data_IF_278814553577
#
_entry.id   IF_278814553577
#
_cell.length_a   1.000
_cell.length_b   1.000
_cell.length_c   1.000
_cell.angle_alpha   90.00
_cell.angle_beta   90.00
_cell.angle_gamma   90.00
#
_symmetry.space_group_name_H-M   'P 1'
#
loop_
_entity.id
_entity.type
_entity.pdbx_description
1 polymer ?
#
# COMPACT_ATOMS: atom_id res chain seq x y z
N UNK A 1 17.10 -8.10 7.80
CA UNK A 1 17.10 -6.86 8.15
C UNK A 1 15.64 -6.50 6.99
N UNK A 2 14.96 -5.43 7.38
CA UNK A 2 13.92 -5.26 5.99
C UNK A 2 14.42 -3.59 5.82
N UNK A 3 14.24 -3.96 4.49
CA UNK A 3 15.02 -2.49 4.00
C UNK A 3 13.44 -1.94 3.03
N UNK A 4 13.57 -0.64 2.63
CA UNK A 4 12.39 -0.34 1.65
C UNK A 4 13.25 0.50 0.14
N UNK A 5 13.26 0.11 -1.09
CA UNK A 5 13.65 1.13 -1.90
C UNK A 5 12.33 1.53 -2.81
N UNK A 6 12.30 2.99 -2.91
CA UNK A 6 11.68 3.54 -3.85
C UNK A 6 11.44 2.72 -5.30
N UNK A 7 10.25 2.36 -5.70
CA UNK A 7 9.76 1.74 -6.69
C UNK A 7 9.92 2.05 -7.98
N UNK A 8 11.28 1.74 -8.75
CA UNK A 8 11.56 2.47 -10.01
C UNK A 8 10.79 2.19 -10.96
N UNK A 9 10.76 2.65 -12.85
CA UNK A 9 10.35 1.80 -13.75
C UNK A 9 10.78 0.40 -14.15
N UNK A 10 12.33 0.24 -13.84
CA UNK A 10 12.59 -0.85 -13.99
C UNK A 10 11.90 -2.05 -13.09
N UNK A 11 11.32 -1.72 -11.90
CA UNK A 11 10.54 -3.10 -11.12
C UNK A 11 8.97 -2.97 -11.41
N UNK A 12 8.49 -2.22 -12.35
CA UNK A 12 7.26 -2.66 -12.70
C UNK A 12 6.84 -4.15 -12.83
N UNK A 13 8.00 -5.10 -13.39
CA UNK A 13 7.54 -6.10 -13.99
C UNK A 13 7.33 -7.53 -12.47
N UNK A 14 7.86 -6.87 -11.57
CA UNK A 14 8.30 -7.48 -10.24
C UNK A 14 7.12 -6.86 -9.70
N UNK A 15 6.36 -5.66 -9.35
CA UNK A 15 5.46 -5.07 -8.91
C UNK A 15 4.26 -5.81 -9.64
N UNK A 16 3.81 -6.03 -10.67
CA UNK A 16 2.52 -6.29 -11.59
C UNK A 16 2.75 -8.23 -10.92
N UNK A 17 3.73 -8.99 -11.20
CA UNK A 17 3.87 -10.31 -10.49
C UNK A 17 3.43 -10.61 -9.52
N UNK A 18 3.80 -9.09 -8.04
CA UNK A 18 3.76 -9.57 -7.00
C UNK A 18 2.14 -8.79 -6.88
N UNK A 19 1.01 -8.11 -7.70
CA UNK A 19 0.03 -7.87 -7.36
C UNK A 19 -1.10 -8.40 -8.03
N UNK A 20 -0.67 -9.50 -9.22
CA UNK A 20 -1.18 -11.01 -9.12
C UNK A 20 -1.52 -12.03 -8.11
N UNK A 21 -0.30 -11.74 -7.73
CA UNK A 21 -0.45 -12.77 -6.27
C UNK A 21 -1.53 -12.34 -5.03
N UNK A 22 -0.76 -11.62 -4.74
CA UNK A 22 -1.89 -10.42 -3.91
C UNK A 22 -3.83 -10.21 -4.11
N UNK A 23 -3.89 -10.34 -5.56
CA UNK A 23 -5.36 -10.17 -6.12
C UNK A 23 -6.10 -11.82 -5.83
N UNK A 24 -4.99 -12.72 -6.29
CA UNK A 24 -5.38 -14.03 -6.12
C UNK A 24 -5.86 -14.34 -5.06
N UNK A 25 -5.39 -13.80 -4.37
CA UNK A 25 -5.97 -14.17 -2.66
C UNK A 25 -7.28 -14.11 -1.86
N UNK A 26 -7.76 -13.19 -2.85
CA UNK A 26 -9.43 -12.60 -2.34
C UNK A 26 -10.12 -13.09 -3.83
N UNK A 27 -9.44 -13.18 -4.65
CA UNK A 27 -10.42 -13.78 -6.25
C UNK A 27 -10.35 -12.65 -6.73
N UNK A 28 -9.67 -11.15 -7.06
CA UNK A 28 -10.08 -10.27 -7.59
C UNK A 28 -9.36 -10.59 -8.72
N UNK A 29 -9.94 -9.59 -9.77
CA UNK A 29 -9.23 -9.82 -11.18
C UNK A 29 -8.75 -8.81 -11.76
N UNK A 30 -7.26 -9.23 -12.60
CA UNK A 30 -6.34 -8.00 -12.90
C UNK A 30 -6.19 -8.54 -13.94
N UNK A 31 -5.83 -7.13 -14.74
CA UNK A 31 -4.98 -6.97 -16.16
C UNK A 31 -3.91 -6.94 -16.43
N UNK A 32 -2.98 -7.47 -16.55
CA UNK A 32 -1.22 -7.27 -16.03
C UNK A 32 -1.03 -6.31 -17.33
N UNK A 33 -1.15 -6.29 -18.72
CA UNK A 33 -0.82 -5.23 -19.05
C UNK A 33 -1.31 -3.94 -18.93
N UNK A 34 -2.16 -3.74 -18.37
CA UNK A 34 -3.06 -2.63 -18.18
C UNK A 34 -2.97 -2.14 -16.71
N UNK A 35 -2.08 -2.99 -15.59
CA UNK A 35 -1.75 -2.56 -14.14
C UNK A 35 0.10 -2.26 -14.95
N UNK A 36 0.53 -2.44 -15.69
CA UNK A 36 1.77 -2.35 -16.18
C UNK A 36 1.98 -0.70 -16.01
N UNK A 37 1.08 -0.25 -17.04
CA UNK A 37 1.18 1.09 -17.71
C UNK A 37 0.32 1.95 -16.83
N UNK A 38 -0.62 1.53 -15.47
CA UNK A 38 -0.70 2.75 -14.56
C UNK A 38 0.35 2.50 -13.45
N UNK A 39 1.08 1.40 -13.11
CA UNK A 39 2.18 1.93 -12.58
C UNK A 39 3.16 2.39 -13.39
N UNK A 40 3.58 2.75 -14.75
CA UNK A 40 3.92 3.57 -15.19
C UNK A 40 3.70 5.05 -14.93
N UNK A 41 2.31 5.37 -15.30
CA UNK A 41 1.76 6.84 -15.02
C UNK A 41 2.09 6.83 -13.51
N UNK A 42 1.90 5.89 -12.27
CA UNK A 42 2.04 6.06 -10.87
C UNK A 42 3.36 6.98 -11.05
N UNK A 43 4.57 6.50 -11.02
CA UNK A 43 5.72 6.28 -10.70
C UNK A 43 6.37 7.44 -11.39
N UNK A 44 5.83 8.01 -12.27
CA UNK A 44 6.44 9.30 -13.17
C UNK A 44 5.79 10.67 -12.81
N UNK A 45 4.99 10.83 -11.73
CA UNK A 45 3.68 11.61 -11.14
C UNK A 45 3.83 11.50 -9.83
N UNK A 46 4.61 12.26 -9.26
CA UNK A 46 4.83 12.22 -7.52
C UNK A 46 3.89 12.61 -7.03
N UNK A 47 2.85 13.36 -8.02
CA UNK A 47 1.54 14.06 -7.35
C UNK A 47 0.62 12.78 -6.92
N UNK A 48 0.81 11.86 -7.46
CA UNK A 48 -0.25 10.57 -7.50
C UNK A 48 -0.55 10.03 -6.25
N UNK A 49 1.16 9.59 -5.52
CA UNK A 49 1.64 8.82 -4.29
C UNK A 49 2.88 8.49 -4.03
N UNK A 50 3.05 6.98 -3.84
CA UNK A 50 4.35 6.60 -3.58
C UNK A 50 4.45 5.16 -3.51
N UNK A 51 5.13 4.64 -4.28
CA UNK A 51 5.25 2.90 -3.99
C UNK A 51 6.86 3.14 -3.39
N UNK A 52 6.90 1.40 -2.85
CA UNK A 52 8.30 1.01 -2.40
C UNK A 52 8.34 -0.27 -2.51
N UNK A 53 9.18 -1.19 -2.33
CA UNK A 53 9.46 -2.10 -2.88
C UNK A 53 9.83 -2.38 -0.93
N UNK A 54 9.47 -4.06 -0.68
CA UNK A 54 9.65 -4.28 0.71
C UNK A 54 10.87 -5.34 0.55
N UNK A 55 12.01 -5.24 0.99
CA UNK A 55 13.46 -6.15 1.13
C UNK A 55 13.52 -7.06 2.46
N UNK A 56 13.46 -8.00 2.50
CA UNK A 56 14.07 -8.88 3.97
C UNK A 56 15.39 -9.53 3.00
N UNK A 57 16.48 -8.99 3.95
CA UNK A 57 17.71 -9.87 3.55
C UNK A 57 18.72 -9.38 2.36
N UNK A 58 17.88 -8.32 1.73
CA UNK A 58 17.99 -8.00 -0.17
C UNK A 58 17.18 -8.65 -0.71
N UNK A 59 16.22 -9.44 -0.48
CA UNK A 59 15.24 -9.84 -1.56
C UNK A 59 14.29 -9.40 -0.79
N UNK A 60 13.57 -8.96 -2.16
CA UNK A 60 12.42 -8.51 -2.53
C UNK A 60 11.13 -9.57 -1.65
N UNK A 61 10.37 -8.36 -0.89
CA UNK A 61 9.16 -10.17 -0.11
C UNK A 61 7.63 -9.17 -0.53
N UNK A 62 8.11 -7.54 -0.59
CA UNK A 62 6.52 -7.21 -1.11
C UNK A 62 6.51 -6.13 -1.44
N UNK A 63 5.39 -5.30 -1.34
CA UNK A 63 5.22 -3.66 -1.77
C UNK A 63 4.37 -3.12 -0.79
N UNK A 64 4.73 -1.75 -0.85
CA UNK A 64 3.60 -0.73 0.01
C UNK A 64 3.02 0.55 -0.90
N UNK A 65 2.09 0.86 -1.07
CA UNK A 65 2.18 1.91 -2.29
C UNK A 65 0.83 2.76 -1.59
N UNK A 66 1.24 4.12 -1.36
CA UNK A 66 -0.02 5.29 -1.22
C UNK A 66 0.02 6.56 -2.00
N UNK A 67 -1.00 6.40 -1.77
CA UNK A 67 -2.48 7.21 -3.08
C UNK A 67 -2.27 8.74 -1.93
N UNK A 68 -2.44 10.03 -2.93
CA UNK A 68 -2.42 10.89 -2.51
C UNK A 68 -3.87 11.48 -2.86
N UNK A 69 -4.22 12.16 -1.36
CA UNK A 69 -5.10 13.06 -1.72
C UNK A 69 -5.32 14.41 -0.90
N UNK A 70 -5.87 15.48 -1.27
CA UNK A 70 -6.05 16.66 -0.80
C UNK A 70 -7.29 16.41 0.38
N UNK A 71 -7.30 16.60 1.56
CA UNK A 71 -8.60 17.03 1.91
C UNK A 71 -9.28 18.16 3.14
N UNK A 72 -9.64 19.21 2.82
CA UNK A 72 -10.00 20.27 3.70
C UNK A 72 -9.93 19.84 5.32
N UNK A 73 -11.16 18.99 5.58
CA UNK A 73 -11.37 18.70 6.90
C UNK A 73 -10.07 18.52 7.67
N UNK A 74 -9.18 17.49 7.03
CA UNK A 74 -7.88 17.25 7.74
C UNK A 74 -6.60 18.39 7.62
N UNK A 75 -6.76 19.26 6.92
CA UNK A 75 -6.38 20.24 6.24
C UNK A 75 -4.94 20.35 5.44
N UNK A 76 -5.31 19.27 4.81
CA UNK A 76 -4.24 19.31 3.23
C UNK A 76 -4.08 18.11 2.80
N UNK A 77 -3.29 17.40 2.73
CA UNK A 77 -2.65 16.01 1.82
C UNK A 77 -2.68 14.85 2.88
N UNK A 78 -3.27 14.29 2.49
CA UNK A 78 -3.49 12.91 3.20
C UNK A 78 -3.09 11.23 2.00
N UNK A 79 -3.27 10.71 2.67
CA UNK A 79 -2.89 9.26 1.75
C UNK A 79 -3.93 8.17 1.99
N UNK A 80 -4.14 7.34 1.51
CA UNK A 80 -4.55 5.78 1.40
C UNK A 80 -3.25 4.68 1.79
N UNK A 81 -2.96 4.10 2.36
CA UNK A 81 -2.77 2.95 2.21
C UNK A 81 -3.19 1.92 1.01
N UNK A 82 -2.89 2.74 -0.29
CA UNK A 82 -3.80 1.50 -0.89
C UNK A 82 -3.43 0.07 -1.53
N UNK A 83 -2.25 -0.11 -1.23
CA UNK A 83 -1.71 -1.94 -1.50
C UNK A 83 -0.58 -1.70 -0.22
N UNK A 84 -1.00 -2.78 0.55
CA UNK A 84 0.41 -3.51 1.48
C UNK A 84 0.21 -4.97 1.06
N UNK A 85 1.23 -5.89 0.32
CA UNK A 85 1.54 -6.78 -0.03
C UNK A 85 2.58 -7.32 0.63
N UNK A 86 3.20 -8.96 1.24
CA UNK A 86 3.99 -9.34 1.64
C UNK A 86 3.78 -10.91 1.22
N UNK A 87 4.83 -11.38 0.50
CA UNK A 87 4.44 -12.88 -0.04
C UNK A 87 4.39 -13.81 1.11
N UNK A 88 3.61 -15.40 0.77
CA UNK A 88 3.11 -15.80 1.79
C UNK A 88 4.62 -16.10 2.49
N UNK A 89 5.55 -16.28 2.50
CA UNK A 89 6.94 -16.75 3.48
C UNK A 89 7.57 -15.79 4.03
N UNK A 90 6.97 -14.56 4.03
CA UNK A 90 7.52 -13.39 4.65
C UNK A 90 6.63 -12.80 5.56
N UNK A 91 5.52 -13.62 5.89
CA UNK A 91 4.32 -13.08 6.68
C UNK A 91 4.83 -13.45 7.76
N UNK A 92 3.99 -13.11 9.08
CA UNK A 92 4.20 -13.80 10.41
C UNK A 92 5.75 -13.35 11.24
N UNK A 93 6.57 -12.80 10.40
CA UNK A 93 7.50 -12.16 10.97
C UNK A 93 7.99 -10.86 11.00
N UNK A 94 6.67 -10.46 11.47
CA UNK A 94 6.97 -8.62 12.02
C UNK A 94 7.43 -7.70 11.29
N UNK A 95 7.39 -8.40 9.45
CA UNK A 95 7.78 -7.20 8.97
C UNK A 95 6.58 -6.05 8.26
N UNK A 96 5.40 -6.50 8.28
CA UNK A 96 4.10 -6.42 7.85
C UNK A 96 3.96 -4.50 9.26
N UNK A 97 4.59 -4.81 10.55
CA UNK A 97 4.85 -3.88 11.40
C UNK A 97 5.72 -2.55 11.38
N UNK A 98 6.90 -3.40 10.78
CA UNK A 98 8.05 -2.70 10.38
C UNK A 98 7.66 -1.75 9.18
N UNK A 99 6.86 -1.86 8.26
CA UNK A 99 6.69 -1.62 7.13
C UNK A 99 5.20 -0.32 7.62
N UNK A 100 4.55 -0.58 8.09
CA UNK A 100 3.85 0.61 9.05
C UNK A 100 4.68 1.38 9.73
N UNK A 101 5.79 1.33 10.22
CA UNK A 101 6.36 2.33 11.13
C UNK A 101 7.08 2.85 9.78
N UNK A 102 7.62 2.21 8.85
CA UNK A 102 8.77 3.26 8.07
C UNK A 102 7.61 4.07 7.46
N UNK A 103 6.08 3.47 7.09
CA UNK A 103 5.43 4.12 6.26
C UNK A 103 4.77 5.90 7.05
N UNK A 104 4.83 5.47 8.65
CA UNK A 104 4.48 6.70 9.15
C UNK A 104 5.81 7.50 9.62
N UNK A 105 7.08 7.15 9.34
CA UNK A 105 7.96 8.36 9.15
C UNK A 105 8.15 8.81 7.93
N UNK A 106 7.41 7.75 6.48
CA UNK A 106 7.47 9.28 5.45
C UNK A 106 6.37 9.78 5.25
N UNK A 107 5.43 9.61 5.88
CA UNK A 107 4.46 10.26 5.82
C UNK A 107 4.35 11.12 6.50
N UNK A 108 5.46 11.86 7.75
CA UNK A 108 6.18 12.80 8.29
C UNK A 108 6.80 13.93 7.68
N UNK A 109 7.44 12.81 6.74
CA UNK A 109 8.29 13.90 5.62
C UNK A 109 7.33 14.51 4.80
N UNK A 110 6.47 13.53 3.89
CA UNK A 110 5.88 14.19 3.27
C UNK A 110 4.52 15.34 3.94
N UNK A 111 4.70 15.91 4.72
CA UNK A 111 3.92 16.35 5.85
C UNK A 111 2.34 15.84 5.49
N UNK A 112 2.32 14.61 5.50
CA UNK A 112 1.05 14.09 5.23
C UNK A 112 -0.42 13.75 6.58
N UNK A 113 -1.24 14.65 6.48
CA UNK A 113 -1.92 14.78 7.80
C UNK A 113 -2.66 13.44 8.20
N UNK A 114 -3.00 12.59 7.64
CA UNK A 114 -3.83 11.77 8.06
C UNK A 114 -3.19 10.46 6.91
N UNK A 115 -3.39 8.91 7.84
CA UNK A 115 -3.57 7.95 6.68
C UNK A 115 -4.91 7.11 7.02
N UNK A 116 -5.66 7.15 5.68
CA UNK A 116 -5.95 6.26 5.61
C UNK A 116 -6.03 4.52 4.85
N UNK A 117 -6.50 3.28 5.59
CA UNK A 117 -6.62 2.28 4.71
C UNK A 117 -8.27 1.46 4.81
N UNK A 118 -8.71 0.74 3.91
CA UNK A 118 -9.30 -0.21 3.31
C UNK A 118 -8.99 -1.64 3.79
N UNK A 119 -9.74 -2.29 5.03
CA UNK A 119 -9.35 -3.43 5.47
C UNK A 119 -10.73 -4.43 5.27
N UNK A 120 -10.68 -5.60 4.38
CA UNK A 120 -11.18 -6.74 4.14
C UNK A 120 -11.98 -6.83 5.49
N UNK A 121 -13.53 -7.21 5.77
CA UNK A 121 -14.40 -7.34 7.23
C UNK A 121 -13.82 -9.39 7.52
N UNK A 122 -13.74 -9.76 6.92
CA UNK A 122 -13.21 -11.07 7.02
C UNK A 122 -11.08 -11.32 7.25
N UNK A 123 -10.23 -10.12 6.72
CA UNK A 123 -9.33 -10.47 7.21
C UNK A 123 -8.81 -9.82 8.72
N UNK A 124 -9.23 -10.76 9.75
CA UNK A 124 -8.65 -10.47 10.92
C UNK A 124 -7.05 -9.87 11.45
N UNK A 125 -6.75 -10.92 10.37
CA UNK A 125 -4.68 -10.50 10.74
C UNK A 125 -4.59 -9.15 10.39
N UNK A 126 -5.16 -8.66 8.89
CA UNK A 126 -4.76 -7.81 8.43
C UNK A 126 -5.35 -6.14 9.38
N UNK A 127 -6.68 -6.41 10.06
CA UNK A 127 -7.34 -5.72 11.07
C UNK A 127 -6.32 -5.56 12.52
N UNK A 128 -6.00 -6.63 12.99
CA UNK A 128 -5.02 -6.55 13.80
C UNK A 128 -3.59 -6.07 13.77
N UNK A 129 -3.17 -6.36 12.76
CA UNK A 129 -1.88 -5.64 12.46
C UNK A 129 -2.31 -3.76 12.64
N UNK A 130 -3.10 -3.17 12.12
CA UNK A 130 -3.39 -2.65 11.55
C UNK A 130 -3.82 -1.23 12.98
N UNK A 131 -4.52 -1.98 13.84
CA UNK A 131 -5.12 -1.78 15.40
C UNK A 131 -3.91 -1.73 16.09
N UNK A 132 -3.08 -2.70 15.92
CA UNK A 132 -2.05 -3.01 16.90
C UNK A 132 -1.24 -1.51 16.60
N UNK A 133 -0.94 -1.04 15.21
CA UNK A 133 -0.03 0.09 14.99
C UNK A 133 -0.57 1.57 15.17
N UNK A 134 -1.73 1.49 15.74
CA UNK A 134 -2.26 3.01 16.13
C UNK A 134 -3.57 3.61 15.09
N UNK A 135 -3.98 2.71 13.90
CA UNK A 135 -5.02 2.57 13.77
C UNK A 135 -6.39 2.45 14.04
N UNK A 136 -7.65 3.12 13.94
CA UNK A 136 -8.66 2.88 14.54
C UNK A 136 -9.86 3.21 13.59
N UNK A 137 -10.81 2.06 13.52
CA UNK A 137 -12.08 2.38 12.90
C UNK A 137 -12.85 3.43 12.55
N UNK A 138 -12.89 3.60 11.54
CA UNK A 138 -13.35 5.20 11.39
C UNK A 138 -15.24 4.66 11.14
N UNK A 139 -15.77 6.10 11.33
CA UNK A 139 -17.30 5.33 11.47
C UNK A 139 -17.91 6.49 10.83
N UNK A 140 -17.48 6.50 9.54
CA UNK A 140 -18.13 6.81 8.50
C UNK A 140 -18.31 5.81 7.14
N UNK A 141 -19.45 5.63 6.52
CA UNK A 141 -19.70 4.75 5.70
C UNK A 141 -18.95 4.84 4.49
N UNK A 142 -18.57 4.06 3.76
CA UNK A 142 -18.21 4.79 2.00
C UNK A 142 -18.89 3.96 1.32
N UNK A 143 -19.01 4.98 0.31
CA UNK A 143 -20.32 4.68 -0.49
C UNK A 143 -19.39 4.42 -2.30
N UNK A 144 -20.04 4.02 -2.45
CA UNK A 144 -19.16 4.15 -4.34
C UNK A 144 -20.32 4.14 -5.50
N UNK A 145 -20.09 4.67 -6.49
CA UNK A 145 -20.43 4.88 -7.86
C UNK A 145 -19.21 4.41 -9.22
N UNK A 146 -19.61 3.28 -10.16
CA UNK A 146 -18.44 3.03 -10.68
C UNK A 146 -18.69 3.40 -12.21
N UNK A 147 -17.98 3.35 -13.00
CA UNK A 147 -18.33 4.50 -14.07
C UNK A 147 -18.03 3.28 -15.29
N UNK A 148 -17.48 2.41 -15.11
CA UNK A 148 -16.77 1.85 -16.06
C UNK A 148 -16.91 0.10 -15.59
#
# INVERSE_FOLDING_TARGET
>A
MTTYNAAALSDIDMLVKMMQEFYAIDGYPIDAEKSKKLFEQFIKDENLGKAWLILSDEKTVGYVILTFVFNFEYGGKIAFVDELYLSEDARGKGIGTKTIEFIKKESEKLSLKLLYLEVEDHNSAAQKLYLSSGFVFHNRLTMKLKFE
#
